data_IF_406710038595
#
_entry.id   IF_406710038595
#
_cell.length_a   1.000
_cell.length_b   1.000
_cell.length_c   1.000
_cell.angle_alpha   90.00
_cell.angle_beta   90.00
_cell.angle_gamma   90.00
#
_symmetry.space_group_name_H-M   'P 1'
#
loop_
_entity.id
_entity.type
_entity.pdbx_description
1 polymer ?
#
# COMPACT_ATOMS: atom_id res chain seq x y z
N UNK A 1 -6.31 3.82 41.96
CA UNK A 1 -7.31 5.42 41.20
C UNK A 1 -6.20 6.55 41.71
N UNK A 2 -5.23 7.09 40.78
CA UNK A 2 -4.52 8.12 41.31
C UNK A 2 -5.64 9.38 41.71
N UNK A 3 -7.01 9.48 41.67
CA UNK A 3 -7.25 10.05 42.25
C UNK A 3 -7.88 10.10 43.51
N UNK A 4 -7.91 8.86 44.24
CA UNK A 4 -8.35 8.70 45.29
C UNK A 4 -7.48 7.88 46.38
N UNK A 5 -6.12 7.46 46.09
CA UNK A 5 -5.47 6.59 46.81
C UNK A 5 -6.06 5.46 46.87
N UNK A 6 -7.12 4.62 46.65
CA UNK A 6 -7.12 3.46 46.57
C UNK A 6 -7.30 2.23 45.42
N UNK A 7 -7.40 1.26 45.81
CA UNK A 7 -6.95 0.18 44.31
C UNK A 7 -8.19 0.74 43.51
N UNK A 8 -7.82 0.13 41.92
CA UNK A 8 -8.73 0.22 41.31
C UNK A 8 -9.85 -0.66 41.53
N UNK A 9 -9.80 -1.53 42.00
CA UNK A 9 -10.46 -2.85 41.96
C UNK A 9 -10.40 -3.33 44.22
N UNK A 10 -11.28 -3.11 44.63
CA UNK A 10 -11.33 -4.00 46.20
C UNK A 10 -10.75 -4.89 46.36
N UNK A 11 -10.44 -5.62 46.71
CA UNK A 11 -9.59 -7.01 46.94
C UNK A 11 -10.58 -8.11 48.08
N UNK A 12 -11.77 -8.04 47.56
CA UNK A 12 -12.76 -8.49 48.45
C UNK A 12 -13.50 -9.24 47.77
N UNK A 13 -14.16 -10.44 47.91
CA UNK A 13 -15.09 -11.22 46.80
C UNK A 13 -16.17 -10.34 46.09
N UNK A 14 -16.50 -9.40 46.56
CA UNK A 14 -17.50 -8.59 45.99
C UNK A 14 -17.01 -7.31 45.26
N UNK A 15 -15.96 -7.20 45.76
CA UNK A 15 -15.16 -6.63 44.76
C UNK A 15 -14.87 -6.86 43.37
N UNK A 16 -13.99 -8.12 43.50
CA UNK A 16 -13.27 -9.21 42.28
C UNK A 16 -14.56 -9.29 41.40
N UNK A 17 -16.04 -10.07 42.10
CA UNK A 17 -17.26 -10.39 41.19
C UNK A 17 -17.57 -8.99 40.81
N UNK A 18 -17.76 -7.71 41.23
CA UNK A 18 -18.00 -6.33 40.50
C UNK A 18 -17.20 -6.61 39.38
N UNK A 19 -16.08 -6.27 39.78
CA UNK A 19 -15.03 -6.25 38.00
C UNK A 19 -15.16 -7.43 37.46
N UNK A 20 -15.44 -8.47 37.38
CA UNK A 20 -15.45 -9.77 36.56
C UNK A 20 -16.84 -9.70 35.81
N UNK A 21 -17.57 -9.39 36.34
CA UNK A 21 -19.24 -9.27 35.89
C UNK A 21 -19.23 -7.42 34.57
N UNK A 22 -18.60 -6.77 34.90
CA UNK A 22 -18.14 -5.90 34.09
C UNK A 22 -17.67 -6.70 33.03
N UNK A 23 -16.85 -6.97 33.00
CA UNK A 23 -15.84 -8.15 31.43
C UNK A 23 -16.99 -9.14 31.14
N UNK A 24 -17.80 -9.77 31.84
CA UNK A 24 -18.70 -10.50 31.48
C UNK A 24 -19.88 -10.33 30.76
N UNK A 25 -20.59 -8.96 31.15
CA UNK A 25 -21.41 -8.23 30.39
C UNK A 25 -20.84 -7.46 29.39
N UNK A 26 -19.74 -7.32 29.02
CA UNK A 26 -19.43 -6.22 27.75
C UNK A 26 -19.05 -7.24 26.71
N UNK A 27 -20.16 -6.26 25.54
CA UNK A 27 -19.98 -6.95 24.37
C UNK A 27 -19.45 -6.08 22.93
N UNK A 28 -18.29 -5.43 23.02
CA UNK A 28 -17.69 -4.91 22.34
C UNK A 28 -17.74 -5.33 21.20
N UNK A 29 -18.50 -4.19 20.26
CA UNK A 29 -18.55 -4.21 18.73
C UNK A 29 -17.53 -3.87 17.96
N UNK A 30 -16.02 -4.91 17.82
CA UNK A 30 -14.93 -4.29 17.00
C UNK A 30 -15.44 -4.01 15.50
N UNK A 31 -16.11 -4.07 14.99
CA UNK A 31 -16.01 -3.36 14.03
C UNK A 31 -16.68 -2.26 13.64
N UNK A 32 -17.67 -1.62 14.82
CA UNK A 32 -18.08 -0.07 15.34
C UNK A 32 -16.95 0.22 15.59
N UNK A 33 -15.59 -0.35 16.27
CA UNK A 33 -14.70 0.13 16.91
C UNK A 33 -13.39 0.88 16.77
N UNK A 34 -13.34 -0.26 15.13
CA UNK A 34 -12.05 0.21 14.08
C UNK A 34 -12.61 0.32 12.61
N UNK A 35 -13.89 0.49 12.30
CA UNK A 35 -14.49 0.80 11.06
C UNK A 35 -15.43 2.44 11.04
N UNK A 36 -15.59 2.70 10.02
CA UNK A 36 -16.66 4.16 9.96
C UNK A 36 -16.89 4.43 8.59
N UNK A 37 -18.27 4.20 8.83
CA UNK A 37 -18.73 4.85 7.08
C UNK A 37 -17.76 5.97 6.78
N UNK A 38 -17.20 5.91 5.31
CA UNK A 38 -16.27 7.08 4.89
C UNK A 38 -16.98 7.07 3.53
N UNK A 39 -17.22 8.54 3.28
CA UNK A 39 -17.42 9.25 1.73
C UNK A 39 -16.04 9.13 0.95
N UNK A 40 -15.33 8.27 -0.52
CA UNK A 40 -14.73 8.90 -1.13
C UNK A 40 -15.09 9.69 -2.34
N UNK A 41 -14.64 10.61 -1.71
CA UNK A 41 -14.54 11.51 -3.47
C UNK A 41 -13.83 11.50 -4.65
N UNK A 42 -14.13 11.73 -6.13
CA UNK A 42 -13.06 11.88 -6.99
C UNK A 42 -14.01 12.91 -7.78
N UNK A 43 -12.97 13.32 -8.51
CA UNK A 43 -13.57 14.83 -9.01
C UNK A 43 -12.64 14.50 -10.69
N UNK A 44 -12.96 14.78 -11.73
CA UNK A 44 -12.18 14.71 -12.84
C UNK A 44 -12.64 16.13 -13.58
N UNK A 45 -11.48 16.73 -14.11
CA UNK A 45 -12.14 17.69 -15.44
C UNK A 45 -11.37 17.20 -16.38
N UNK A 46 -12.11 17.37 -17.82
CA UNK A 46 -11.13 17.20 -18.67
C UNK A 46 -11.50 18.02 -20.02
N UNK A 47 -10.68 18.46 -20.70
CA UNK A 47 -11.27 19.07 -22.20
C UNK A 47 -11.02 18.51 -23.07
N UNK A 48 -11.43 18.49 -24.22
CA UNK A 48 -11.76 17.69 -25.33
C UNK A 48 -11.74 18.40 -26.30
N UNK A 49 -11.06 18.90 -27.43
CA UNK A 49 -10.78 19.13 -28.69
C UNK A 49 -10.66 18.72 -29.65
N UNK A 50 -11.38 19.05 -31.13
CA UNK A 50 -10.80 18.16 -32.05
C UNK A 50 -11.21 19.02 -33.32
N UNK A 51 -10.62 18.37 -34.84
CA UNK A 51 -11.09 19.28 -36.08
C UNK A 51 -10.92 18.17 -36.68
N UNK A 52 -11.19 18.04 -38.23
CA UNK A 52 -10.19 16.86 -39.26
C UNK A 52 -9.15 16.87 -39.19
N UNK A 53 -8.48 17.57 -38.84
CA UNK A 53 -7.07 18.06 -38.69
C UNK A 53 -6.14 17.66 -37.36
N UNK A 54 -6.95 17.19 -36.52
CA UNK A 54 -6.86 16.03 -34.93
C UNK A 54 -7.82 16.50 -33.99
N UNK A 55 -7.52 16.10 -33.26
CA UNK A 55 -7.72 16.14 -31.77
C UNK A 55 -6.60 16.01 -30.31
N UNK A 56 -7.09 16.66 -29.33
CA UNK A 56 -6.33 16.82 -28.20
C UNK A 56 -7.30 16.65 -27.01
N UNK A 57 -7.18 16.18 -25.87
CA UNK A 57 -7.29 15.43 -24.57
C UNK A 57 -6.66 15.71 -23.79
N UNK A 58 -7.14 16.56 -22.33
CA UNK A 58 -6.56 16.78 -21.72
C UNK A 58 -7.55 16.87 -20.28
N UNK A 59 -6.97 15.96 -19.35
CA UNK A 59 -7.80 15.52 -18.10
C UNK A 59 -6.77 15.57 -16.56
N UNK A 60 -7.13 16.13 -16.28
CA UNK A 60 -6.82 15.99 -14.65
C UNK A 60 -7.90 15.58 -13.80
N UNK A 61 -7.31 14.72 -12.50
CA UNK A 61 -8.63 13.80 -11.82
C UNK A 61 -7.81 13.31 -10.22
N UNK A 62 -8.17 13.83 -9.09
CA UNK A 62 -7.92 13.62 -8.03
C UNK A 62 -9.19 12.61 -7.58
N UNK A 63 -8.53 11.59 -6.57
CA UNK A 63 -9.31 11.31 -5.61
C UNK A 63 -8.86 10.90 -4.27
N UNK A 64 -10.13 11.09 -3.65
CA UNK A 64 -9.46 10.88 -1.91
C UNK A 64 -10.25 10.06 -1.11
N UNK A 65 -10.13 9.35 -0.82
CA UNK A 65 -10.32 8.07 0.22
C UNK A 65 -10.03 8.33 1.77
N UNK A 66 -10.86 8.91 2.24
CA UNK A 66 -10.33 8.94 3.73
C UNK A 66 -10.23 7.34 4.59
N UNK A 67 -10.57 6.46 3.46
CA UNK A 67 -10.48 4.84 4.21
C UNK A 67 -12.13 4.39 5.04
N UNK A 68 -12.49 3.05 4.85
CA UNK A 68 -13.32 2.75 5.89
C UNK A 68 -12.78 2.16 7.29
N UNK A 69 -11.34 1.80 7.49
CA UNK A 69 -10.84 1.29 8.78
C UNK A 69 -10.00 2.32 9.17
N UNK A 70 -9.88 2.72 10.39
CA UNK A 70 -9.11 3.17 10.96
C UNK A 70 -7.18 3.41 10.55
N UNK A 71 -6.81 4.44 10.24
CA UNK A 71 -5.25 4.32 9.74
C UNK A 71 -5.16 3.93 8.24
N UNK A 72 -5.99 3.81 7.78
CA UNK A 72 -6.14 3.38 6.07
C UNK A 72 -7.20 4.78 5.57
N UNK A 73 -5.81 5.09 4.46
CA UNK A 73 -6.64 6.21 3.69
C UNK A 73 -5.53 6.28 2.16
N UNK A 74 -6.11 6.68 0.80
CA UNK A 74 -5.83 6.54 -0.16
C UNK A 74 -6.02 8.40 -0.49
N UNK A 75 -4.64 9.02 -1.41
CA UNK A 75 -5.04 9.93 -2.43
C UNK A 75 -4.49 9.82 -3.27
N UNK A 76 -5.03 9.92 -4.53
CA UNK A 76 -4.44 10.07 -6.05
C UNK A 76 -4.83 11.19 -7.21
N UNK A 77 -3.82 11.48 -7.21
CA UNK A 77 -3.74 12.68 -8.38
C UNK A 77 -3.29 12.15 -9.72
N UNK A 78 -3.99 12.54 -10.60
CA UNK A 78 -3.53 11.99 -12.33
C UNK A 78 -3.49 13.18 -13.08
N UNK A 79 -2.98 12.75 -13.95
CA UNK A 79 -3.09 13.62 -15.21
C UNK A 79 -2.40 13.28 -16.54
N UNK A 80 -3.54 13.21 -17.34
CA UNK A 80 -3.53 12.96 -18.82
C UNK A 80 -3.38 13.69 -20.31
N UNK A 81 -2.52 13.36 -20.99
CA UNK A 81 -2.67 14.40 -22.55
C UNK A 81 -2.36 13.24 -23.23
N UNK A 82 -3.66 13.98 -24.30
CA UNK A 82 -3.25 12.88 -25.53
C UNK A 82 -3.93 13.86 -26.66
N UNK A 83 -3.09 13.99 -27.40
CA UNK A 83 -2.81 14.91 -28.72
C UNK A 83 -2.37 13.81 -30.12
N UNK A 84 -3.09 13.56 -31.17
CA UNK A 84 -3.67 13.51 -31.79
C UNK A 84 -3.80 14.66 -33.68
N UNK A 85 -2.60 14.39 -34.21
CA UNK A 85 -2.62 15.37 -35.44
C UNK A 85 -2.45 14.86 -36.89
N UNK A 86 -3.52 14.81 -37.91
CA UNK A 86 -3.11 14.81 -38.79
C UNK A 86 -2.39 15.72 -39.54
N UNK A 87 -1.28 15.49 -40.40
CA UNK A 87 -0.40 16.02 -41.29
C UNK A 87 -0.26 15.57 -42.65
N UNK A 88 0.27 16.77 -43.32
CA UNK A 88 0.29 16.48 -45.08
C UNK A 88 -0.74 15.68 -45.66
N UNK A 89 -2.09 16.46 -45.44
CA UNK A 89 -3.59 15.46 -46.10
C UNK A 89 -3.88 13.90 -45.45
N UNK A 90 -4.10 13.93 -44.51
CA UNK A 90 -3.89 12.56 -44.02
C UNK A 90 -2.82 11.35 -43.75
N UNK A 91 -1.47 11.72 -44.59
CA UNK A 91 -0.32 10.74 -45.00
C UNK A 91 0.58 10.82 -44.04
N UNK A 92 0.57 11.59 -42.78
CA UNK A 92 1.14 11.30 -41.54
C UNK A 92 0.16 11.65 -40.34
N UNK A 93 0.21 10.92 -39.37
CA UNK A 93 -0.22 11.28 -38.46
C UNK A 93 0.64 11.59 -37.01
N UNK A 94 0.31 11.72 -36.31
CA UNK A 94 1.25 12.34 -35.12
C UNK A 94 0.34 12.15 -33.77
N UNK A 95 0.60 11.45 -32.90
CA UNK A 95 -0.18 10.79 -31.37
C UNK A 95 1.02 11.12 -30.41
N UNK A 96 0.61 11.79 -29.31
CA UNK A 96 1.68 11.95 -27.81
C UNK A 96 0.50 11.80 -26.83
N UNK A 97 0.85 11.00 -26.05
CA UNK A 97 0.37 10.43 -24.78
C UNK A 97 1.61 10.62 -23.87
N UNK A 98 1.41 11.41 -22.74
CA UNK A 98 1.49 11.83 -21.49
C UNK A 98 0.46 11.15 -19.91
N UNK A 99 1.16 10.63 -19.45
CA UNK A 99 0.54 10.39 -18.22
C UNK A 99 1.42 10.51 -17.33
N UNK A 100 0.77 10.85 -15.84
CA UNK A 100 1.48 10.71 -14.65
C UNK A 100 0.09 10.09 -13.54
N UNK A 101 0.82 9.84 -12.92
CA UNK A 101 -0.20 9.31 -11.63
C UNK A 101 0.62 9.58 -10.13
N UNK A 102 0.37 10.33 -9.13
CA UNK A 102 0.92 10.34 -7.90
C UNK A 102 -0.09 10.06 -6.69
N UNK A 103 -0.02 8.46 -6.13
CA UNK A 103 -0.88 8.25 -5.07
C UNK A 103 0.24 8.09 -3.61
N UNK A 104 -0.52 8.72 -2.71
CA UNK A 104 -0.44 8.67 -1.40
C UNK A 104 -0.95 7.44 -0.94
N UNK A 105 -0.41 6.36 0.18
CA UNK A 105 -1.50 6.10 0.74
C UNK A 105 -1.21 5.57 2.03
N UNK A 106 -1.79 5.72 3.58
CA UNK A 106 -1.56 4.70 4.14
C UNK A 106 -2.29 3.53 4.89
N UNK A 107 -1.56 2.51 5.94
CA UNK A 107 -2.26 1.08 5.77
C UNK A 107 -1.49 0.89 7.33
N UNK A 108 -2.27 0.10 8.00
CA UNK A 108 -2.10 -0.67 9.30
C UNK A 108 -0.78 -1.65 8.95
N UNK A 109 0.49 -1.00 9.95
CA UNK A 109 1.78 -1.42 10.00
C UNK A 109 1.89 -3.05 10.00
N UNK A 110 1.23 -3.96 9.68
CA UNK A 110 1.04 -5.57 9.87
C UNK A 110 2.22 -6.04 9.08
N UNK A 111 3.03 -6.76 9.81
CA UNK A 111 3.92 -7.73 9.28
C UNK A 111 3.90 -8.39 8.36
N UNK A 112 4.44 -8.75 6.90
CA UNK A 112 4.15 -10.13 6.12
C UNK A 112 4.24 -11.38 7.23
N UNK A 113 3.53 -12.46 6.97
CA UNK A 113 3.40 -13.27 7.26
C UNK A 113 4.30 -14.54 7.19
N UNK A 114 5.17 -14.99 8.37
CA UNK A 114 6.01 -16.40 8.26
C UNK A 114 5.42 -17.42 8.30
N UNK A 115 6.02 -18.20 7.07
CA UNK A 115 5.54 -20.11 7.27
C UNK A 115 6.64 -20.56 7.88
N UNK A 116 6.30 -21.18 8.88
CA UNK A 116 7.38 -22.05 9.73
C UNK A 116 7.32 -23.86 8.99
N UNK A 117 7.74 -23.25 7.99
CA UNK A 117 8.39 -24.57 7.44
C UNK A 117 8.64 -25.88 7.81
N UNK A 118 8.77 -25.82 9.29
CA UNK A 118 9.12 -27.22 9.92
C UNK A 118 7.31 -27.77 10.43
N UNK A 119 6.59 -26.81 10.75
CA UNK A 119 5.34 -26.84 11.69
C UNK A 119 4.21 -26.70 11.02
N UNK A 120 4.49 -25.93 9.91
CA UNK A 120 3.56 -26.08 8.75
C UNK A 120 2.58 -24.85 8.96
N UNK A 121 3.22 -23.91 10.47
CA UNK A 121 1.96 -23.04 10.47
C UNK A 121 2.34 -21.69 10.27
N UNK A 122 1.60 -20.49 10.12
CA UNK A 122 1.46 -19.26 9.50
C UNK A 122 1.92 -18.68 11.12
N UNK A 123 2.94 -17.88 10.86
CA UNK A 123 3.04 -16.60 11.70
C UNK A 123 2.17 -15.35 11.01
N UNK A 124 2.20 -14.82 12.01
CA UNK A 124 2.20 -12.82 12.01
C UNK A 124 2.19 -12.27 12.81
N UNK A 125 3.82 -12.03 13.26
CA UNK A 125 3.92 -11.47 14.52
C UNK A 125 3.55 -10.02 14.57
N UNK A 126 2.63 -9.55 15.30
CA UNK A 126 2.41 -7.95 15.18
C UNK A 126 1.00 -7.62 14.51
N UNK A 127 0.64 -8.78 14.37
CA UNK A 127 -0.52 -8.14 13.81
C UNK A 127 -1.86 -7.36 14.28
N UNK A 128 -1.79 -6.22 13.62
CA UNK A 128 -2.58 -5.09 13.67
C UNK A 128 -3.92 -4.89 12.52
N UNK A 129 -3.77 -5.62 11.85
CA UNK A 129 -4.86 -6.17 10.44
C UNK A 129 -6.49 -5.54 11.03
N UNK A 130 -7.14 -4.43 10.99
CA UNK A 130 -8.58 -3.99 11.85
C UNK A 130 -9.04 -5.02 11.40
N UNK A 131 -9.60 -5.73 10.39
CA UNK A 131 -10.36 -6.95 9.89
C UNK A 131 -9.90 -7.91 10.44
N UNK A 132 -8.62 -8.69 10.53
CA UNK A 132 -8.32 -9.79 11.15
C UNK A 132 -8.84 -9.70 12.77
N UNK A 133 -8.31 -8.40 13.90
CA UNK A 133 -8.53 -8.24 14.82
C UNK A 133 -10.20 -8.05 15.25
N UNK A 134 -10.72 -7.42 14.35
CA UNK A 134 -12.18 -7.41 14.84
C UNK A 134 -13.04 -9.18 14.35
N UNK A 135 -12.52 -9.90 14.24
CA UNK A 135 -13.26 -11.09 13.44
C UNK A 135 -12.54 -12.24 14.77
N UNK A 136 -11.10 -11.84 15.33
CA UNK A 136 -10.42 -12.71 16.34
C UNK A 136 -10.60 -12.36 17.42
N UNK A 137 -10.71 -11.25 17.61
CA UNK A 137 -10.77 -10.59 19.29
C UNK A 137 -12.00 -10.93 19.83
N UNK A 138 -11.59 -11.31 21.03
CA UNK A 138 -13.05 -11.73 22.20
C UNK A 138 -13.41 -10.13 22.47
N UNK A 139 -15.20 -10.67 22.51
CA UNK A 139 -16.26 -8.91 22.72
C UNK A 139 -15.93 -8.61 24.30
N UNK A 140 -15.50 -9.50 25.36
CA UNK A 140 -15.33 -9.38 26.58
C UNK A 140 -14.30 -7.98 26.62
N UNK A 141 -13.14 -7.66 25.87
CA UNK A 141 -12.13 -7.17 26.37
C UNK A 141 -12.64 -5.48 25.87
N UNK A 142 -12.15 -4.82 26.93
CA UNK A 142 -12.62 -2.97 26.28
C UNK A 142 -11.70 -1.98 25.55
N UNK A 143 -12.66 -1.47 24.74
CA UNK A 143 -11.71 -0.82 23.70
C UNK A 143 -10.62 0.09 24.07
N UNK A 144 -10.94 0.68 24.76
CA UNK A 144 -10.00 1.33 25.87
C UNK A 144 -8.97 1.16 26.91
N UNK A 145 -8.89 -0.32 27.12
CA UNK A 145 -8.03 -0.56 28.25
C UNK A 145 -6.79 -1.19 27.54
N UNK A 146 -5.74 -1.36 28.05
CA UNK A 146 -4.25 -1.20 27.63
C UNK A 146 -4.07 -3.65 28.20
N UNK A 147 -4.14 -3.93 27.12
CA UNK A 147 -4.29 -5.59 27.48
C UNK A 147 -2.01 -5.88 27.37
N UNK A 148 -1.87 -7.12 28.23
CA UNK A 148 -0.58 -7.38 27.46
C UNK A 148 -0.55 -8.22 26.66
N UNK A 149 -0.44 -8.09 25.53
CA UNK A 149 0.22 -8.59 24.61
C UNK A 149 2.22 -8.57 23.92
N UNK A 150 2.81 -9.05 23.44
CA UNK A 150 4.00 -9.96 23.14
C UNK A 150 4.72 -8.86 24.24
N UNK A 151 4.43 -9.11 25.60
CA UNK A 151 5.23 -9.05 26.71
C UNK A 151 5.37 -7.55 27.27
N UNK A 152 4.50 -6.24 26.39
CA UNK A 152 4.42 -5.12 26.58
C UNK A 152 2.74 -4.55 26.56
N UNK A 153 2.37 -3.84 26.71
CA UNK A 153 0.98 -2.51 26.85
C UNK A 153 0.84 -2.82 24.85
N UNK A 154 -0.76 -3.08 25.09
CA UNK A 154 -1.37 -3.82 23.89
C UNK A 154 -2.85 -2.98 23.92
N UNK A 155 -2.97 -1.55 23.01
CA UNK A 155 -4.31 -1.67 22.65
C UNK A 155 -4.57 -0.95 21.39
N UNK A 156 -5.22 -1.89 20.53
CA UNK A 156 -5.26 -2.05 19.24
C UNK A 156 -5.45 -0.59 18.63
N UNK A 157 -6.25 0.14 18.92
CA UNK A 157 -6.09 1.69 18.38
C UNK A 157 -5.07 2.76 18.52
N UNK A 158 -4.68 2.76 20.19
CA UNK A 158 -2.88 3.25 19.92
C UNK A 158 -2.04 2.35 18.83
N UNK A 159 -2.38 0.93 18.66
CA UNK A 159 -1.15 0.25 18.13
C UNK A 159 -1.11 0.83 16.51
N UNK A 160 -2.15 0.90 16.37
CA UNK A 160 -3.08 1.52 14.65
C UNK A 160 -2.24 3.00 15.04
N UNK A 161 -2.37 3.79 16.08
CA UNK A 161 -1.48 5.31 15.33
C UNK A 161 -0.13 5.30 15.48
N UNK A 162 0.42 4.10 16.38
CA UNK A 162 1.80 4.29 16.32
C UNK A 162 2.71 3.24 15.53
N UNK A 163 1.75 2.26 14.74
CA UNK A 163 2.57 1.18 13.99
C UNK A 163 1.87 1.70 12.46
N UNK A 164 2.35 2.23 11.87
CA UNK A 164 1.10 2.06 10.62
C UNK A 164 2.68 2.38 9.38
N UNK A 165 2.17 2.07 8.00
CA UNK A 165 3.18 1.97 7.10
C UNK A 165 2.29 3.72 5.93
N UNK A 166 3.53 4.39 5.61
CA UNK A 166 3.35 5.29 4.32
C UNK A 166 3.78 4.71 2.82
N UNK A 167 3.24 4.68 2.06
CA UNK A 167 3.10 4.09 0.74
C UNK A 167 3.15 5.80 -0.31
N UNK A 168 4.29 5.69 -0.91
CA UNK A 168 4.33 6.63 -2.03
C UNK A 168 4.47 6.27 -3.24
N UNK A 169 3.43 6.63 -4.23
CA UNK A 169 3.84 5.80 -5.48
C UNK A 169 4.13 6.62 -6.84
N UNK A 170 4.79 7.29 -7.52
CA UNK A 170 4.45 7.78 -8.68
C UNK A 170 5.16 6.98 -9.72
N UNK A 171 4.03 7.16 -10.90
CA UNK A 171 3.82 6.38 -12.51
C UNK A 171 3.73 7.48 -13.23
N UNK A 172 5.09 7.55 -14.23
CA UNK A 172 4.91 8.95 -15.16
C UNK A 172 5.28 7.75 -16.98
N UNK A 173 4.19 8.62 -17.68
CA UNK A 173 4.39 7.55 -18.86
C UNK A 173 4.28 8.74 -20.26
N UNK A 174 5.12 8.50 -20.86
CA UNK A 174 5.63 9.38 -22.24
C UNK A 174 5.50 8.62 -23.19
N UNK A 175 4.93 8.32 -24.25
CA UNK A 175 4.64 7.74 -25.44
C UNK A 175 4.58 9.03 -26.66
N UNK A 176 5.15 8.51 -27.95
CA UNK A 176 4.73 9.18 -29.05
C UNK A 176 5.01 8.09 -30.08
N UNK A 177 3.92 7.99 -31.06
CA UNK A 177 3.89 7.11 -32.34
C UNK A 177 3.33 7.99 -33.38
N UNK A 178 4.72 7.78 -34.56
CA UNK A 178 4.20 8.62 -35.94
C UNK A 178 3.42 7.51 -36.64
N UNK A 179 2.54 7.62 -37.55
CA UNK A 179 2.01 6.86 -38.60
C UNK A 179 2.13 7.57 -39.75
N UNK A 180 2.56 7.08 -40.90
CA UNK A 180 2.88 7.35 -42.31
C UNK A 180 2.23 6.28 -43.20
N UNK A 181 1.39 6.97 -44.20
CA UNK A 181 0.67 6.29 -45.41
C UNK A 181 1.05 6.81 -46.63
N UNK A 182 2.72 6.29 -46.94
CA UNK A 182 3.09 6.57 -47.97
C UNK A 182 2.70 5.69 -49.53
N UNK A 183 2.28 5.13 -49.66
CA UNK A 183 1.13 4.28 -50.87
C UNK A 183 -0.36 3.86 -50.69
N UNK A 184 -1.15 3.81 -51.00
CA UNK A 184 -2.25 3.52 -50.94
C UNK A 184 -2.60 1.97 -50.36
N UNK A 185 -3.27 1.27 -49.26
CA UNK A 185 -3.07 0.63 -48.71
C UNK A 185 -2.07 0.21 -48.15
N UNK A 186 -0.93 0.55 -47.79
CA UNK A 186 0.18 0.89 -46.83
C UNK A 186 0.49 1.99 -45.73
N UNK A 187 0.62 1.25 -44.65
CA UNK A 187 0.61 2.43 -43.11
C UNK A 187 1.92 1.47 -42.34
N UNK A 188 2.38 2.48 -42.09
CA UNK A 188 4.18 2.00 -41.47
C UNK A 188 3.59 2.97 -40.47
N UNK A 189 4.22 2.21 -39.00
CA UNK A 189 3.94 3.26 -37.57
C UNK A 189 4.80 2.95 -36.67
N UNK A 190 5.61 3.86 -36.07
CA UNK A 190 7.06 3.72 -34.97
C UNK A 190 6.77 4.67 -34.48
N UNK A 191 6.45 3.64 -33.13
CA UNK A 191 6.21 4.08 -31.40
C UNK A 191 7.21 3.72 -30.32
N UNK A 192 7.69 5.10 -29.91
CA UNK A 192 8.51 5.06 -28.61
C UNK A 192 7.85 5.66 -27.08
N UNK A 193 7.98 4.76 -26.56
CA UNK A 193 7.69 5.49 -24.65
C UNK A 193 8.65 4.96 -24.07
N UNK A 194 8.66 5.94 -22.84
CA UNK A 194 9.25 5.67 -21.79
C UNK A 194 8.17 6.10 -20.68
N UNK A 195 8.36 4.61 -19.57
CA UNK A 195 8.09 4.87 -18.49
C UNK A 195 9.25 5.29 -17.32
N UNK A 196 8.94 5.71 -16.39
CA UNK A 196 9.44 6.14 -15.30
C UNK A 196 8.33 5.62 -13.88
N UNK A 197 8.85 4.81 -12.58
CA UNK A 197 8.14 4.40 -11.64
C UNK A 197 9.08 4.38 -10.58
N UNK A 198 8.32 4.88 -9.08
CA UNK A 198 8.98 5.09 -7.97
C UNK A 198 7.95 5.08 -6.98
N UNK A 199 7.92 3.88 -5.98
CA UNK A 199 7.45 3.30 -5.07
C UNK A 199 8.37 3.52 -3.95
N UNK A 200 7.85 4.38 -2.98
CA UNK A 200 8.78 4.33 -1.36
C UNK A 200 7.34 3.94 -0.19
N UNK A 201 8.13 3.37 0.85
CA UNK A 201 7.24 2.02 1.44
C UNK A 201 8.12 2.51 2.71
N UNK A 202 7.26 3.44 3.76
CA UNK A 202 8.26 4.04 4.75
C UNK A 202 7.11 2.87 6.25
N UNK A 203 7.93 1.81 6.69
CA UNK A 203 7.15 1.85 7.84
C UNK A 203 7.42 1.82 9.58
N UNK A 204 6.42 2.40 9.64
CA UNK A 204 6.51 3.76 11.09
C UNK A 204 6.15 2.95 12.05
N UNK A 205 7.19 2.35 13.19
CA UNK A 205 6.79 1.72 14.01
C UNK A 205 7.16 2.70 15.58
N UNK A 206 6.74 3.05 15.85
CA UNK A 206 6.95 4.72 17.07
C UNK A 206 7.51 3.78 18.44
N UNK A 207 8.02 4.89 19.17
CA UNK A 207 8.43 4.12 20.40
C UNK A 207 7.80 3.70 21.20
N UNK A 208 6.53 4.05 21.60
CA UNK A 208 5.34 3.81 22.03
C UNK A 208 3.99 2.82 21.33
N UNK A 209 4.98 2.25 20.17
CA UNK A 209 4.20 0.78 19.92
C UNK A 209 4.73 -0.48 20.92
N UNK A 210 3.52 -1.11 20.75
CA UNK A 210 3.40 -2.61 21.29
C UNK A 210 4.73 -3.32 20.64
N UNK A 211 5.11 -3.11 18.94
CA UNK A 211 5.96 -3.60 18.77
C UNK A 211 7.11 -3.23 19.26
N UNK A 212 7.73 -2.03 19.41
CA UNK A 212 8.39 -1.53 19.91
C UNK A 212 9.05 -1.54 21.52
N UNK A 213 7.99 -1.12 22.03
CA UNK A 213 7.75 -1.90 23.75
C UNK A 213 8.56 -3.15 23.86
N UNK A 214 7.74 -4.35 22.79
CA UNK A 214 8.15 -5.52 23.39
C UNK A 214 9.43 -5.38 23.13
N UNK A 215 10.26 -5.66 22.14
CA UNK A 215 11.90 -5.35 22.05
C UNK A 215 12.74 -4.60 23.56
N UNK A 216 12.14 -4.33 24.30
CA UNK A 216 12.52 -4.35 25.65
C UNK A 216 11.53 -4.39 27.05
N UNK A 217 10.68 -4.88 26.83
CA UNK A 217 9.48 -5.80 27.91
C UNK A 217 10.83 -6.90 28.68
N UNK A 218 11.66 -6.12 29.62
CA UNK A 218 11.99 -6.93 30.92
C UNK A 218 12.23 -6.94 31.98
N UNK A 219 10.92 -6.28 32.63
CA UNK A 219 10.39 -6.41 33.86
C UNK A 219 11.05 -7.02 34.64
N UNK A 220 10.26 -8.45 34.61
CA UNK A 220 11.27 -9.67 35.20
C UNK A 220 12.56 -10.91 34.76
N UNK A 221 12.93 -11.25 35.64
CA UNK A 221 13.65 -12.40 35.10
C UNK A 221 12.87 -13.56 34.63
N UNK A 222 11.72 -13.72 34.92
CA UNK A 222 10.70 -14.81 33.80
C UNK A 222 10.78 -14.21 32.75
N UNK A 223 10.19 -13.00 32.40
CA UNK A 223 9.39 -12.01 31.17
C UNK A 223 10.85 -12.33 30.37
N UNK A 224 12.46 -11.63 30.93
CA UNK A 224 12.95 -11.33 29.91
C UNK A 224 13.69 -12.67 29.22
N UNK A 225 13.69 -14.00 30.05
CA UNK A 225 14.24 -15.67 29.60
C UNK A 225 12.83 -15.94 28.46
N UNK A 226 11.76 -15.04 28.89
CA UNK A 226 10.44 -15.85 27.77
C UNK A 226 10.43 -15.38 27.05
N UNK A 227 10.57 -13.89 26.52
CA UNK A 227 10.60 -13.11 25.81
C UNK A 227 11.60 -13.16 24.64
N UNK A 228 10.79 -13.79 23.32
CA UNK A 228 11.83 -13.94 22.42
C UNK A 228 12.33 -12.20 21.37
N UNK A 229 11.94 -11.63 21.72
CA UNK A 229 12.37 -10.25 21.04
C UNK A 229 13.99 -9.79 21.50
N UNK A 230 14.27 -10.30 23.19
CA UNK A 230 15.30 -9.80 23.37
C UNK A 230 16.28 -10.61 23.01
N UNK A 231 17.57 -9.98 22.86
CA UNK A 231 18.95 -10.58 22.31
C UNK A 231 19.63 -11.95 23.31
N UNK A 232 19.83 -13.01 22.89
CA UNK A 232 20.61 -13.91 23.10
C UNK A 232 21.95 -13.50 22.65
N UNK A 233 23.23 -13.38 23.53
CA UNK A 233 24.38 -13.68 22.58
C UNK A 233 24.63 -15.40 22.28
N UNK A 234 24.87 -15.54 21.70
CA UNK A 234 25.26 -17.35 21.30
C UNK A 234 26.33 -17.41 21.66
N UNK A 235 27.26 -16.48 22.06
CA UNK A 235 28.84 -16.66 22.39
C UNK A 235 28.79 -16.49 24.05
N UNK A 236 27.75 -16.40 24.66
CA UNK A 236 27.58 -16.40 25.81
C UNK A 236 26.43 -17.17 26.45
N UNK A 237 26.14 -18.44 26.30
CA UNK A 237 24.52 -19.29 26.51
C UNK A 237 23.82 -18.95 28.07
N UNK A 238 24.78 -18.83 28.95
CA UNK A 238 24.40 -18.58 30.60
C UNK A 238 24.42 -17.13 31.06
N UNK A 239 24.39 -16.05 30.28
CA UNK A 239 24.25 -14.95 30.29
C UNK A 239 22.57 -14.31 30.05
N UNK A 240 21.90 -13.48 31.23
CA UNK A 240 20.81 -13.48 30.15
C UNK A 240 20.13 -12.45 29.46
N UNK A 241 18.99 -12.58 28.84
CA UNK A 241 18.76 -11.92 26.99
C UNK A 241 18.89 -10.37 27.48
N UNK A 242 19.39 -9.88 26.90
CA UNK A 242 19.01 -8.43 27.00
C UNK A 242 18.48 -7.62 25.72
N UNK A 243 18.03 -6.51 25.71
CA UNK A 243 17.47 -5.45 24.70
C UNK A 243 18.03 -4.74 24.42
N UNK A 244 18.40 -4.97 22.59
CA UNK A 244 18.62 -4.15 21.80
C UNK A 244 18.01 -2.79 21.23
N UNK A 245 17.16 -2.41 21.96
CA UNK A 245 16.06 -1.05 21.58
C UNK A 245 16.11 -1.01 22.84
N UNK A 246 16.39 -0.10 23.81
CA UNK A 246 16.34 0.63 24.74
C UNK A 246 15.49 1.78 24.70
N UNK A 247 15.45 2.31 23.61
CA UNK A 247 14.47 3.17 23.44
C UNK A 247 14.01 3.67 22.32
N UNK A 248 13.30 4.44 21.70
CA UNK A 248 13.08 4.86 20.45
C UNK A 248 12.06 3.90 19.35
N UNK A 249 11.48 4.62 18.03
CA UNK A 249 10.73 3.67 17.70
C UNK A 249 12.00 3.00 16.30
N UNK A 250 11.04 1.93 15.11
CA UNK A 250 11.54 0.96 14.80
C UNK A 250 11.32 1.72 12.97
N UNK A 251 12.14 2.24 12.22
CA UNK A 251 11.93 2.90 10.88
C UNK A 251 12.12 2.36 9.39
N UNK A 252 11.08 1.11 8.99
CA UNK A 252 11.97 1.06 7.87
C UNK A 252 11.61 1.72 6.55
N UNK A 253 12.30 1.67 6.05
CA UNK A 253 12.11 2.20 4.70
C UNK A 253 12.57 1.26 3.62
N UNK A 254 11.80 1.43 2.20
CA UNK A 254 11.96 0.25 0.69
C UNK A 254 11.38 1.46 0.02
N UNK A 255 12.94 1.51 -0.82
CA UNK A 255 12.30 2.38 -1.74
C UNK A 255 12.66 1.49 -3.43
N UNK A 256 11.83 1.88 -4.05
CA UNK A 256 12.06 1.13 -5.56
C UNK A 256 11.48 2.28 -6.73
N UNK A 257 12.48 1.89 -7.57
CA UNK A 257 12.55 2.84 -8.90
C UNK A 257 12.45 1.42 -10.16
N UNK A 258 11.99 1.78 -11.49
CA UNK A 258 11.72 1.45 -12.73
C UNK A 258 11.55 2.74 -13.84
N UNK A 259 12.62 2.08 -15.08
CA UNK A 259 12.54 2.78 -15.91
C UNK A 259 12.33 1.70 -16.67
N UNK A 260 11.49 1.77 -18.00
CA UNK A 260 10.76 1.12 -18.90
C UNK A 260 11.25 1.77 -20.11
N UNK A 261 11.94 0.98 -21.27
CA UNK A 261 11.71 2.12 -22.37
C UNK A 261 11.19 0.92 -23.71
N UNK A 262 10.51 1.42 -24.50
CA UNK A 262 9.79 0.54 -25.33
C UNK A 262 9.92 1.44 -26.80
N UNK A 263 9.94 0.24 -27.78
CA UNK A 263 10.47 0.88 -29.11
C UNK A 263 9.08 -0.33 -30.00
N UNK A 264 8.50 0.13 -30.98
CA UNK A 264 7.72 -1.09 -31.55
C UNK A 264 7.91 -0.13 -33.40
N UNK A 265 8.24 -0.77 -34.18
CA UNK A 265 8.03 -0.50 -35.44
C UNK A 265 6.75 -1.26 -35.68
N UNK A 266 6.32 -0.64 -36.77
CA UNK A 266 5.20 -2.23 -37.79
C UNK A 266 4.82 -1.06 -39.06
N UNK A 267 4.39 -2.48 -39.78
CA UNK A 267 3.52 -2.13 -41.13
C UNK A 267 2.22 -2.79 -41.31
N UNK A 268 1.32 -2.46 -41.76
CA UNK A 268 0.17 -2.93 -42.03
C UNK A 268 0.01 -2.60 -44.17
N UNK A 269 -0.03 -3.83 -44.43
CA UNK A 269 -0.67 -3.27 -46.10
C UNK A 269 -2.06 -4.03 -45.96
N UNK A 270 -2.96 -3.72 -46.71
CA UNK A 270 -4.18 -3.63 -46.87
C UNK A 270 -4.80 -3.35 -48.06
N UNK A 271 -5.35 -4.31 -49.09
CA UNK A 271 -5.61 -3.90 -50.80
C UNK A 271 -6.48 -4.98 -50.91
N UNK A 272 -8.05 -4.69 -51.95
CA UNK A 272 -8.77 -5.28 -52.44
C UNK A 272 -8.72 -5.72 -54.08
N UNK A 273 -8.57 -6.21 -54.37
CA UNK A 273 -8.08 -6.99 -55.97
C UNK A 273 -9.67 -7.01 -56.72
N UNK A 274 -10.22 -6.39 -57.16
CA UNK A 274 -11.29 -6.42 -58.04
C UNK A 274 -12.58 -6.75 -57.23
N UNK A 275 -12.14 -6.26 -55.97
CA UNK A 275 -13.25 -6.40 -55.26
C UNK A 275 -13.91 -7.71 -54.51
N UNK A 276 -12.96 -8.59 -55.41
CA UNK A 276 -13.40 -10.18 -54.39
C UNK A 276 -12.46 -10.98 -53.79
N UNK A 277 -10.65 -10.20 -53.79
CA UNK A 277 -9.73 -10.77 -52.59
C UNK A 277 -9.21 -9.17 -51.91
N UNK A 278 -9.62 -9.80 -50.78
CA UNK A 278 -9.05 -9.03 -49.56
C UNK A 278 -7.57 -9.21 -49.26
N UNK A 279 -6.83 -8.88 -48.90
CA UNK A 279 -5.53 -8.97 -48.76
C UNK A 279 -4.99 -8.30 -47.96
N UNK A 280 -4.74 -8.60 -46.47
CA UNK A 280 -3.91 -7.93 -44.97
C UNK A 280 -2.89 -8.45 -44.70
N UNK A 281 -1.77 -8.09 -44.77
CA UNK A 281 -0.23 -8.14 -44.30
C UNK A 281 -0.06 -7.56 -43.07
N UNK A 282 0.79 -7.89 -42.35
CA UNK A 282 1.61 -7.19 -40.97
C UNK A 282 2.24 -7.55 -40.66
N UNK A 283 3.32 -6.92 -40.16
CA UNK A 283 4.50 -7.12 -39.82
C UNK A 283 5.22 -6.29 -38.68
N UNK A 284 5.39 -6.72 -37.48
CA UNK A 284 6.24 -5.46 -36.56
C UNK A 284 7.97 -6.48 -35.98
N UNK A 285 8.04 -5.31 -35.41
CA UNK A 285 9.15 -5.33 -34.71
C UNK A 285 9.23 -4.78 -33.21
N UNK A 286 9.59 -5.11 -32.17
CA UNK A 286 9.83 -4.29 -31.16
C UNK A 286 10.70 -5.04 -30.02
N UNK A 287 11.26 -3.96 -29.17
CA UNK A 287 12.33 -4.02 -28.35
C UNK A 287 11.88 -2.62 -26.95
N UNK A 288 12.18 -4.10 -25.80
CA UNK A 288 12.12 -3.17 -24.83
C UNK A 288 13.19 -3.42 -23.80
N UNK A 289 13.53 -2.35 -22.68
CA UNK A 289 13.72 -2.69 -21.48
C UNK A 289 13.75 -2.00 -20.28
N UNK A 290 13.83 -2.85 -19.15
CA UNK A 290 13.38 -2.20 -18.17
C UNK A 290 15.06 -2.36 -17.15
N UNK A 291 15.00 -1.38 -16.37
CA UNK A 291 16.45 -1.48 -15.56
C UNK A 291 15.65 -1.01 -13.76
N UNK A 292 15.58 -1.92 -13.09
CA UNK A 292 14.77 -1.82 -11.67
C UNK A 292 16.21 -1.46 -10.64
N UNK A 293 15.39 -0.74 -9.37
CA UNK A 293 16.61 -0.21 -8.40
C UNK A 293 15.62 -0.71 -7.45
N UNK A 294 16.47 -1.37 -6.03
CA UNK A 294 15.72 -1.83 -4.78
C UNK A 294 16.14 -1.44 -3.72
#
# INVERSE_FOLDING_TARGET
DSTTGKYLVENTEAGRKAYLRQAEMRNTDWFQELFRPTVQHSHSVSITSGSEKGSYYASLGALVDPGWSIQSKVNRYTALFNTSQKLFNDHITLNIIGNASYRQQRAPGSLASSTNLVEGSVKRDFDINPYSYALRTSRTLDPDEFYTRNYAPFNIRHELENNYIDLSVLDTKFQAEIKAKPIKGLELSALGSVRYQLSMTEHNIKDNSNQAEAYRAAATKIIKNANPYLYKDPDNPTADKYTVLPQGGILKKNDYSALSMDFRASGTYNTAIAEKHIINAFAAMEVNSLDRHA
#
